data_IF_324861536495
#
_entry.id   IF_324861536495
#
_cell.length_a   1.000
_cell.length_b   1.000
_cell.length_c   1.000
_cell.angle_alpha   90.00
_cell.angle_beta   90.00
_cell.angle_gamma   90.00
#
_symmetry.space_group_name_H-M   'P 1'
#
loop_
_entity.id
_entity.type
_entity.pdbx_description
1 polymer ?
#
# COMPACT_ATOMS: atom_id res chain seq x y z
N UNK A 1 -62.18 25.51 -11.03
CA UNK A 1 -61.48 25.87 -12.23
C UNK A 1 -60.50 26.50 -11.54
N UNK A 2 -59.01 26.49 -11.69
CA UNK A 2 -58.54 25.57 -11.68
C UNK A 2 -56.56 25.51 -10.87
N UNK A 3 -56.58 25.51 -10.11
CA UNK A 3 -55.43 25.23 -9.31
C UNK A 3 -54.23 24.94 -9.96
N UNK A 4 -54.02 24.88 -11.25
CA UNK A 4 -53.09 24.00 -12.13
C UNK A 4 -52.18 24.89 -12.41
N UNK A 5 -51.52 26.10 -12.38
CA UNK A 5 -51.22 26.99 -13.31
C UNK A 5 -49.84 27.75 -12.76
N UNK A 6 -49.47 27.51 -10.92
CA UNK A 6 -48.85 28.17 -10.49
C UNK A 6 -47.99 27.22 -9.92
N UNK A 7 -46.90 26.84 -10.46
CA UNK A 7 -46.12 25.86 -10.03
C UNK A 7 -44.84 25.65 -10.59
N UNK A 8 -44.44 26.82 -11.64
CA UNK A 8 -43.43 27.43 -12.51
C UNK A 8 -42.47 28.85 -11.97
N UNK A 9 -42.07 28.57 -11.48
CA UNK A 9 -40.43 29.60 -10.86
C UNK A 9 -41.03 29.55 -9.56
N UNK A 10 -40.45 29.34 -8.39
CA UNK A 10 -39.28 29.70 -7.66
C UNK A 10 -38.64 28.87 -7.02
N UNK A 11 -37.95 27.86 -7.10
CA UNK A 11 -37.16 26.72 -6.12
C UNK A 11 -35.26 27.37 -6.99
N UNK A 12 -35.24 28.73 -6.49
CA UNK A 12 -33.95 29.30 -6.27
C UNK A 12 -32.76 28.38 -5.12
N UNK A 13 -31.72 28.46 -5.63
CA UNK A 13 -30.51 28.18 -4.85
C UNK A 13 -30.79 26.60 -4.10
N UNK A 14 -30.63 25.09 -4.00
CA UNK A 14 -29.56 24.39 -3.79
C UNK A 14 -28.93 23.78 -4.77
N UNK A 15 -27.34 24.05 -5.54
CA UNK A 15 -27.19 23.57 -6.09
C UNK A 15 -26.47 22.92 -4.79
N UNK A 16 -26.40 21.80 -4.50
CA UNK A 16 -25.41 21.11 -3.67
C UNK A 16 -24.56 20.69 -5.65
N UNK A 17 -23.48 21.06 -5.56
CA UNK A 17 -22.32 20.74 -6.28
C UNK A 17 -21.68 19.59 -5.15
N UNK A 18 -22.51 18.51 -5.52
CA UNK A 18 -22.09 17.45 -5.08
C UNK A 18 -20.89 16.89 -6.39
N UNK A 19 -19.84 18.06 -5.91
CA UNK A 19 -18.37 17.39 -6.61
C UNK A 19 -18.49 15.97 -5.84
N UNK A 20 -18.63 15.03 -6.95
CA UNK A 20 -18.04 13.91 -7.20
C UNK A 20 -16.50 13.97 -7.01
N UNK A 21 -15.77 14.00 -5.96
CA UNK A 21 -14.63 13.27 -5.94
C UNK A 21 -14.72 12.46 -7.07
N UNK A 22 -14.38 12.08 -8.12
CA UNK A 22 -14.22 10.68 -8.56
C UNK A 22 -12.79 10.17 -7.69
N UNK A 23 -12.95 9.46 -6.84
CA UNK A 23 -11.92 8.44 -6.48
C UNK A 23 -11.43 7.72 -7.46
N UNK A 24 -10.86 8.15 -8.40
CA UNK A 24 -10.33 6.84 -9.15
C UNK A 24 -9.59 5.95 -8.39
N UNK A 25 -10.44 4.90 -8.30
CA UNK A 25 -10.02 3.60 -7.10
C UNK A 25 -8.68 3.58 -7.28
N UNK A 26 -8.23 3.84 -6.02
CA UNK A 26 -6.64 3.54 -6.03
C UNK A 26 -6.73 1.87 -6.33
N UNK A 27 -5.97 1.75 -7.05
CA UNK A 27 -5.97 0.07 -7.86
C UNK A 27 -4.89 -0.68 -6.74
N UNK A 28 -5.72 -1.16 -5.62
CA UNK A 28 -5.15 -2.39 -4.98
C UNK A 28 -5.07 -3.47 -5.21
N UNK A 29 -3.63 -3.78 -5.06
CA UNK A 29 -3.39 -5.24 -6.14
C UNK A 29 -2.36 -5.85 -5.24
N UNK A 30 -2.15 -5.99 -3.99
CA UNK A 30 -1.53 -6.62 -2.69
C UNK A 30 -2.32 -6.57 -1.43
N UNK A 31 -2.82 -6.98 -0.88
CA UNK A 31 -3.59 -6.85 1.17
C UNK A 31 -2.89 -7.80 1.53
N UNK A 32 -1.94 -7.57 2.81
CA UNK A 32 -1.71 -8.44 3.59
C UNK A 32 -2.26 -7.96 5.00
N UNK A 33 -3.64 -8.68 6.17
CA UNK A 33 -4.00 -8.16 6.81
C UNK A 33 -3.09 -8.62 8.25
N UNK A 34 -2.72 -10.02 8.05
CA UNK A 34 -2.09 -11.07 8.99
C UNK A 34 -2.85 -11.15 10.18
N UNK A 35 -4.44 -11.73 9.72
CA UNK A 35 -5.53 -11.92 10.57
C UNK A 35 -4.98 -13.47 10.93
N UNK A 36 -3.87 -14.32 10.20
CA UNK A 36 -3.61 -15.31 10.44
C UNK A 36 -3.51 -16.38 12.35
N UNK A 37 -4.26 -16.92 12.22
CA UNK A 37 -4.00 -17.69 14.11
C UNK A 37 -2.94 -18.53 14.19
N UNK A 38 -2.30 -19.19 13.00
CA UNK A 38 -1.93 -20.47 12.32
C UNK A 38 -0.80 -20.43 10.99
N UNK A 39 0.02 -21.39 11.03
CA UNK A 39 0.59 -21.99 9.32
C UNK A 39 1.63 -21.04 9.58
N UNK A 40 2.06 -20.56 8.30
CA UNK A 40 3.32 -20.03 7.90
C UNK A 40 3.28 -19.02 6.72
N UNK A 41 2.05 -18.77 6.29
CA UNK A 41 1.33 -18.22 5.01
C UNK A 41 0.67 -16.57 5.37
N UNK A 42 1.03 -16.02 4.78
CA UNK A 42 -0.39 -14.48 4.77
C UNK A 42 -1.04 -14.61 4.13
N UNK A 43 -1.95 -14.48 3.88
CA UNK A 43 -3.13 -14.37 2.64
C UNK A 43 -3.10 -13.01 2.14
N UNK A 44 -3.46 -12.90 0.51
CA UNK A 44 -3.36 -12.12 -0.07
C UNK A 44 -4.94 -11.48 -0.35
N UNK A 45 -5.35 -10.87 0.33
CA UNK A 45 -6.59 -10.46 0.44
C UNK A 45 -8.06 -9.93 -0.89
N UNK A 46 -6.24 -9.35 -1.65
CA UNK A 46 -7.03 -9.20 -3.21
C UNK A 46 -7.36 -10.15 -3.94
N UNK A 47 -6.32 -11.11 -3.80
CA UNK A 47 -6.24 -12.79 -4.74
C UNK A 47 -5.34 -11.71 -6.05
N UNK A 48 -4.51 -10.86 -6.09
CA UNK A 48 -3.98 -10.31 -7.11
C UNK A 48 -2.55 -10.93 -7.66
N UNK A 49 -1.46 -10.42 -8.15
CA UNK A 49 -0.69 -11.41 -8.65
C UNK A 49 0.52 -11.70 -7.40
N UNK A 50 0.46 -10.85 -6.10
CA UNK A 50 1.45 -11.07 -5.47
C UNK A 50 1.34 -12.38 -5.03
N UNK A 51 -0.05 -13.30 -4.48
CA UNK A 51 -0.49 -14.44 -4.05
C UNK A 51 0.08 -13.92 -2.61
N UNK A 52 -0.16 -15.30 -1.72
CA UNK A 52 0.02 -15.32 -0.38
C UNK A 52 1.51 -15.16 -0.02
N UNK A 53 2.00 -14.85 1.36
CA UNK A 53 3.07 -14.24 1.58
C UNK A 53 3.77 -15.08 2.38
N UNK A 54 4.81 -15.54 1.64
CA UNK A 54 5.47 -17.09 2.97
C UNK A 54 6.40 -16.55 4.10
N UNK A 55 6.19 -16.88 4.91
CA UNK A 55 7.01 -17.10 6.26
C UNK A 55 8.17 -17.93 6.36
N UNK A 56 9.11 -17.51 7.08
CA UNK A 56 10.54 -18.15 6.85
C UNK A 56 11.14 -17.86 7.84
N UNK A 57 11.60 -18.59 8.80
CA UNK A 57 12.33 -18.77 10.08
C UNK A 57 12.15 -18.64 11.67
N UNK A 58 10.65 -18.67 11.34
CA UNK A 58 9.80 -18.66 12.61
C UNK A 58 9.97 -20.38 13.42
N UNK A 59 10.20 -20.27 14.83
CA UNK A 59 10.42 -21.60 15.94
C UNK A 59 9.17 -21.76 16.23
N UNK A 60 7.99 -20.44 16.47
CA UNK A 60 6.96 -20.74 16.90
C UNK A 60 5.90 -20.09 16.04
N UNK A 61 4.91 -19.86 17.10
CA UNK A 61 3.54 -18.87 15.97
C UNK A 61 3.80 -17.54 15.70
N UNK A 62 4.10 -17.19 14.65
CA UNK A 62 4.41 -15.71 14.64
C UNK A 62 3.50 -14.75 14.96
N UNK A 63 1.91 -15.09 14.60
CA UNK A 63 0.80 -14.26 15.15
C UNK A 63 0.79 -13.96 16.05
N UNK A 64 0.24 -12.40 16.23
CA UNK A 64 0.46 -11.80 17.14
C UNK A 64 -0.61 -10.77 16.79
N UNK A 65 -1.44 -10.10 18.18
CA UNK A 65 -2.48 -8.94 18.36
C UNK A 65 -1.89 -7.77 17.54
N UNK A 66 -2.85 -6.92 16.63
CA UNK A 66 -2.41 -6.06 15.82
C UNK A 66 -3.33 -4.91 16.09
N UNK A 67 -3.24 -3.81 14.51
CA UNK A 67 -3.90 -2.33 15.36
C UNK A 67 -5.32 -2.76 14.83
N UNK A 68 -5.49 -3.31 13.99
CA UNK A 68 -6.68 -3.88 13.62
C UNK A 68 -6.59 -5.48 13.09
N UNK A 69 -6.94 -5.95 14.23
CA UNK A 69 -7.25 -7.46 14.19
C UNK A 69 -6.01 -8.33 14.83
N UNK A 70 -5.14 -8.74 13.65
CA UNK A 70 -4.26 -9.76 13.90
C UNK A 70 -2.91 -8.78 13.48
N UNK A 71 -1.73 -9.57 13.12
CA UNK A 71 -0.45 -9.27 13.00
C UNK A 71 0.83 -10.46 12.96
N UNK A 72 1.56 -9.79 12.73
CA UNK A 72 2.55 -10.94 12.83
C UNK A 72 3.92 -10.15 13.40
N UNK A 73 5.02 -11.10 14.27
CA UNK A 73 6.11 -10.48 14.94
C UNK A 73 6.75 -10.96 14.11
N UNK A 74 8.36 -9.88 13.48
CA UNK A 74 9.18 -10.61 13.27
C UNK A 74 10.75 -10.93 14.31
N UNK A 75 11.11 -11.69 14.69
CA UNK A 75 12.60 -11.47 15.76
C UNK A 75 13.85 -10.47 15.13
N UNK A 76 14.12 -10.04 14.20
CA UNK A 76 15.21 -9.55 13.85
C UNK A 76 16.33 -9.92 13.79
N UNK A 77 16.34 -11.17 13.47
CA UNK A 77 17.51 -12.29 13.51
C UNK A 77 17.56 -13.16 11.98
N UNK A 78 16.68 -13.54 12.07
CA UNK A 78 16.21 -14.85 10.88
C UNK A 78 14.71 -14.50 10.44
N UNK A 79 14.00 -14.16 11.09
CA UNK A 79 12.26 -14.45 10.33
C UNK A 79 12.40 -12.88 9.45
N UNK A 80 11.36 -13.26 8.18
CA UNK A 80 10.92 -12.58 7.31
C UNK A 80 9.85 -13.32 6.20
N UNK A 81 9.34 -12.25 5.51
CA UNK A 81 8.33 -13.18 4.48
C UNK A 81 8.79 -12.32 3.02
N UNK A 82 8.07 -13.66 2.02
CA UNK A 82 8.42 -13.29 0.37
C UNK A 82 7.38 -13.16 -0.54
N UNK A 83 6.70 -12.44 -0.96
CA UNK A 83 5.70 -12.96 -2.15
C UNK A 83 6.03 -12.20 -3.20
N UNK A 84 5.35 -12.63 -4.35
CA UNK A 84 5.84 -12.06 -5.53
C UNK A 84 5.08 -11.13 -5.51
N UNK A 85 6.40 -9.94 -6.24
CA UNK A 85 6.30 -8.35 -6.34
C UNK A 85 5.11 -8.09 -7.34
N UNK A 86 4.24 -7.45 -6.61
CA UNK A 86 3.30 -7.14 -6.73
C UNK A 86 3.04 -5.40 -7.64
N UNK A 87 4.51 -4.70 -7.93
CA UNK A 87 4.42 -3.64 -8.81
C UNK A 87 5.56 -3.83 -10.27
N UNK A 88 4.61 -3.62 -11.30
CA UNK A 88 5.38 -4.47 -12.69
C UNK A 88 6.56 -3.03 -12.82
N UNK A 89 7.25 -4.17 -13.69
CA UNK A 89 8.18 -3.53 -14.66
C UNK A 89 8.27 -2.37 -14.99
N UNK A 90 8.91 -1.15 -14.92
CA UNK A 90 8.61 0.36 -15.84
C UNK A 90 7.35 0.44 -14.91
N UNK A 91 6.45 0.18 -14.11
CA UNK A 91 5.95 1.26 -13.35
C UNK A 91 5.92 2.92 -13.21
N UNK A 92 5.06 3.66 -13.19
CA UNK A 92 5.66 4.94 -13.08
C UNK A 92 4.63 5.48 -11.85
N UNK A 93 3.67 4.44 -11.44
CA UNK A 93 3.19 5.19 -10.33
C UNK A 93 3.10 3.90 -9.40
N UNK A 94 2.97 4.00 -7.89
CA UNK A 94 3.25 2.94 -6.70
C UNK A 94 2.96 3.53 -5.84
N UNK A 95 1.59 3.14 -4.52
CA UNK A 95 1.89 3.42 -3.18
C UNK A 95 2.16 1.77 -2.41
N UNK A 96 3.22 2.25 -1.05
CA UNK A 96 2.50 0.97 -0.66
C UNK A 96 1.95 1.79 1.03
N UNK A 97 1.40 0.98 2.06
CA UNK A 97 0.95 1.36 3.01
C UNK A 97 0.65 0.04 4.31
N UNK A 98 0.53 0.41 5.52
CA UNK A 98 1.18 -0.40 6.37
C UNK A 98 1.31 0.32 7.90
N UNK A 99 1.29 -0.38 8.77
CA UNK A 99 1.23 -0.54 10.39
C UNK A 99 2.75 -1.17 10.49
N UNK A 100 3.46 -0.52 11.29
CA UNK A 100 4.54 -1.54 11.69
C UNK A 100 5.11 -0.68 12.89
N UNK A 101 5.16 -1.52 14.41
CA UNK A 101 5.57 -1.29 15.88
C UNK A 101 8.02 -1.59 15.34
N UNK A 102 8.35 -1.50 15.97
CA UNK A 102 9.50 -1.77 15.84
C UNK A 102 10.08 -1.83 17.60
N UNK A 103 10.78 -2.85 17.67
CA UNK A 103 11.42 -3.41 19.04
C UNK A 103 12.76 -2.59 19.23
N UNK A 104 13.62 -2.78 18.00
CA UNK A 104 15.03 -2.03 18.06
C UNK A 104 15.26 -1.54 16.12
N UNK A 105 16.19 -0.74 16.34
CA UNK A 105 16.66 -0.11 15.04
C UNK A 105 18.27 -0.81 14.36
N UNK A 106 17.83 -2.43 13.98
CA UNK A 106 19.02 -2.54 13.11
C UNK A 106 19.59 -1.72 12.03
N UNK A 107 20.97 -1.63 11.73
CA UNK A 107 21.36 -1.40 10.72
C UNK A 107 20.80 -1.41 9.45
N UNK A 108 20.40 -0.21 8.65
CA UNK A 108 19.97 -1.08 7.49
C UNK A 108 18.20 -2.04 7.67
N UNK A 109 17.71 -2.04 8.87
CA UNK A 109 16.22 -2.63 9.02
C UNK A 109 15.24 -2.31 7.82
N UNK A 110 15.09 -3.63 7.15
CA UNK A 110 14.36 -3.17 6.02
C UNK A 110 12.41 -3.51 6.26
N UNK A 111 11.40 -2.84 5.84
CA UNK A 111 10.20 -3.37 6.22
C UNK A 111 9.31 -3.85 5.12
N UNK A 112 9.34 -3.39 3.86
CA UNK A 112 9.27 -4.08 2.53
C UNK A 112 10.69 -3.70 1.16
N UNK A 113 11.16 -4.45 0.76
CA UNK A 113 11.88 -4.50 -0.19
C UNK A 113 12.22 -5.44 -1.50
N UNK A 114 12.30 -5.19 -2.42
CA UNK A 114 12.61 -5.74 -3.45
C UNK A 114 14.17 -5.79 -4.48
N UNK A 115 15.25 -4.59 -3.28
CA UNK A 115 16.79 -4.82 -3.36
C UNK A 115 17.40 -5.90 -3.03
N UNK A 116 18.11 -6.31 -4.49
CA UNK A 116 19.42 -7.42 -4.23
C UNK A 116 20.72 -6.91 -3.96
N UNK A 117 22.02 -7.94 -3.78
CA UNK A 117 22.80 -8.00 -3.24
C UNK A 117 23.75 -6.97 -4.50
N UNK A 118 24.03 -7.02 -5.36
CA UNK A 118 24.47 -6.65 -6.87
C UNK A 118 23.48 -5.65 -7.35
N UNK A 119 21.99 -5.69 -7.30
CA UNK A 119 21.04 -4.82 -7.82
C UNK A 119 20.34 -4.31 -7.55
N UNK A 120 20.13 -3.03 -7.42
CA UNK A 120 19.20 -2.28 -6.86
C UNK A 120 17.61 -2.34 -7.29
N UNK A 121 17.02 -3.01 -6.98
CA UNK A 121 14.96 -2.99 -6.85
C UNK A 121 14.52 -2.25 -7.45
N UNK A 122 13.11 -1.95 -7.05
CA UNK A 122 12.44 -0.73 -7.51
C UNK A 122 12.45 0.21 -6.04
N UNK A 123 12.28 -0.54 -4.96
CA UNK A 123 11.95 0.12 -3.66
C UNK A 123 13.21 -0.34 -2.60
N UNK A 124 13.11 0.64 -1.51
CA UNK A 124 13.87 -0.21 -0.34
C UNK A 124 13.42 0.77 0.97
N UNK A 125 12.04 0.05 1.40
CA UNK A 125 11.36 1.23 2.27
C UNK A 125 11.62 0.53 3.66
N UNK A 126 12.17 1.42 4.86
CA UNK A 126 12.55 0.77 6.26
C UNK A 126 13.39 1.71 6.63
N UNK A 127 14.34 1.45 7.88
CA UNK A 127 14.92 2.03 8.88
C UNK A 127 16.36 2.59 7.96
N UNK A 128 16.63 4.02 7.69
CA UNK A 128 18.20 4.80 7.41
C UNK A 128 19.39 3.94 8.42
N UNK A 129 20.33 3.35 7.56
CA UNK A 129 21.45 2.53 8.33
C UNK A 129 21.06 2.87 9.72
N UNK A 130 22.71 2.94 10.77
CA UNK A 130 22.78 3.70 12.08
C UNK A 130 21.83 4.34 12.62
N UNK A 131 20.86 5.61 11.77
CA UNK A 131 20.38 7.06 12.10
C UNK A 131 19.26 6.21 12.83
N UNK A 132 18.40 5.48 11.98
CA UNK A 132 17.10 4.70 12.43
C UNK A 132 15.77 5.35 11.78
N UNK A 133 16.24 6.37 11.14
CA UNK A 133 14.91 7.34 10.95
C UNK A 133 14.46 6.02 9.65
N UNK A 134 12.84 6.82 9.57
CA UNK A 134 12.28 6.08 8.32
C UNK A 134 12.68 6.70 6.81
N UNK A 135 13.01 5.58 6.20
CA UNK A 135 13.61 6.32 4.56
C UNK A 135 12.62 5.19 3.41
N UNK A 136 12.48 5.82 1.98
CA UNK A 136 11.97 5.24 1.24
C UNK A 136 13.40 5.76 0.00
N UNK A 137 13.78 4.53 -0.41
CA UNK A 137 14.56 4.67 -1.69
C UNK A 137 14.15 4.07 -3.24
N UNK A 138 13.88 4.65 -3.80
CA UNK A 138 13.17 4.35 -5.35
C UNK A 138 14.22 4.37 -6.15
N UNK A 139 14.38 3.71 -7.28
CA UNK A 139 15.50 3.19 -7.98
C UNK A 139 14.58 3.40 -9.87
N UNK A 140 15.46 4.03 -10.46
CA UNK A 140 14.81 4.41 -11.97
C UNK A 140 15.22 3.18 -12.89
N UNK A 141 15.16 2.34 -14.16
CA UNK A 141 15.38 2.31 -15.26
C UNK A 141 16.54 3.37 -15.96
N UNK A 142 16.77 4.91 -15.68
CA UNK A 142 17.37 5.40 -16.37
C UNK A 142 18.72 4.94 -15.16
N UNK A 143 18.93 4.72 -14.04
CA UNK A 143 19.98 4.94 -13.01
C UNK A 143 19.80 5.91 -11.75
N UNK A 144 18.58 6.39 -12.01
CA UNK A 144 18.46 7.39 -10.69
C UNK A 144 17.94 7.06 -9.60
N UNK A 145 18.27 7.55 -8.37
CA UNK A 145 17.95 7.27 -6.99
C UNK A 145 17.21 8.05 -6.48
N UNK A 146 15.76 8.07 -6.23
CA UNK A 146 15.35 9.09 -5.14
C UNK A 146 15.64 8.88 -3.75
N UNK A 147 15.27 9.49 -2.74
CA UNK A 147 15.59 8.92 -0.84
C UNK A 147 15.47 9.89 -0.56
N UNK A 148 13.92 9.59 0.23
CA UNK A 148 13.17 10.93 0.87
C UNK A 148 13.43 9.99 2.64
N UNK A 149 13.38 10.76 3.65
CA UNK A 149 13.84 10.64 5.00
C UNK A 149 13.33 11.58 5.83
N UNK A 150 12.28 10.67 6.83
CA UNK A 150 11.98 11.58 7.76
C UNK A 150 13.01 11.84 8.88
N UNK A 151 14.55 11.68 9.03
CA UNK A 151 15.51 12.57 9.76
C UNK A 151 15.43 12.54 11.56
N UNK A 152 14.44 12.13 11.71
CA UNK A 152 14.38 12.36 13.12
C UNK A 152 14.42 10.03 13.80
N UNK A 153 15.03 9.49 14.88
CA UNK A 153 15.04 8.03 14.12
C UNK A 153 13.54 7.88 15.34
N UNK A 154 13.42 6.22 14.28
CA UNK A 154 11.84 5.78 14.02
C UNK A 154 11.51 5.53 16.11
N UNK A 155 9.88 5.67 16.14
CA UNK A 155 9.81 5.32 17.81
C UNK A 155 9.60 3.95 18.00
N UNK A 156 10.28 3.22 18.79
CA UNK A 156 9.79 2.09 19.40
C UNK A 156 8.81 1.80 20.43
N UNK A 157 8.39 0.32 20.27
CA UNK A 157 6.95 -0.18 21.00
C UNK A 157 6.01 0.95 20.45
N UNK A 158 5.98 1.55 19.94
CA UNK A 158 4.48 2.13 19.51
C UNK A 158 4.49 1.81 17.80
N UNK A 159 2.87 1.43 17.50
CA UNK A 159 2.24 1.04 16.30
C UNK A 159 2.17 2.52 15.57
N UNK A 160 2.99 2.24 14.91
CA UNK A 160 3.21 3.65 13.36
C UNK A 160 2.72 3.24 12.21
N UNK A 161 2.13 3.85 11.63
CA UNK A 161 1.42 3.68 10.31
C UNK A 161 2.59 4.69 9.39
N UNK A 162 2.69 3.40 8.68
CA UNK A 162 3.88 3.99 7.31
C UNK A 162 3.33 3.66 6.06
N UNK A 163 3.63 4.83 4.88
CA UNK A 163 3.42 4.76 3.67
C UNK A 163 4.76 6.22 3.03
N UNK A 164 4.30 5.21 1.41
CA UNK A 164 5.19 6.10 0.42
C UNK A 164 4.83 6.51 -0.96
N UNK A 165 4.65 7.32 -1.50
CA UNK A 165 3.74 7.07 -3.12
C UNK A 165 4.56 7.49 -3.79
N UNK A 166 4.55 7.24 -4.97
CA UNK A 166 5.45 7.53 -6.27
C UNK A 166 3.86 8.11 -7.69
N UNK A 167 4.15 9.07 -7.80
CA UNK A 167 3.46 9.18 -8.91
C UNK A 167 3.66 9.72 -10.52
N UNK A 168 4.51 8.83 -10.48
CA UNK A 168 5.38 9.72 -11.93
C UNK A 168 6.29 11.24 -11.69
N UNK A 169 6.58 11.73 -11.32
CA UNK A 169 6.63 13.28 -11.04
C UNK A 169 7.21 13.74 -9.66
N UNK A 170 6.82 13.25 -8.16
CA UNK A 170 6.89 12.89 -6.94
C UNK A 170 7.03 11.67 -6.53
N UNK A 171 8.26 11.61 -4.86
CA UNK A 171 7.83 10.42 -4.37
C UNK A 171 8.52 11.47 -2.77
N UNK A 172 6.86 10.75 -2.14
CA UNK A 172 6.45 11.05 -0.85
C UNK A 172 7.18 10.10 -0.02
N UNK A 173 6.79 10.18 1.18
CA UNK A 173 6.98 9.91 2.47
C UNK A 173 6.02 9.88 3.78
N UNK A 174 5.41 9.28 4.15
CA UNK A 174 4.29 9.10 5.24
C UNK A 174 4.64 8.83 6.66
N UNK A 175 3.78 9.41 7.39
CA UNK A 175 4.01 8.76 9.19
C UNK A 175 2.75 9.64 9.46
N UNK A 176 1.69 8.00 10.20
CA UNK A 176 0.80 8.45 10.90
C UNK A 176 -0.39 9.48 9.75
N UNK A 177 -0.19 9.31 8.67
CA UNK A 177 -1.23 9.79 7.73
C UNK A 177 -0.73 11.22 7.27
N UNK A 178 0.43 11.82 7.87
CA UNK A 178 1.09 13.07 6.94
C UNK A 178 2.12 12.77 6.47
N UNK A 179 2.36 13.56 5.30
CA UNK A 179 3.97 13.66 4.57
C UNK A 179 5.12 13.98 5.74
N UNK A 180 6.14 13.58 6.03
CA UNK A 180 7.28 13.44 6.51
C UNK A 180 8.35 13.76 5.58
N UNK A 181 8.23 13.74 4.37
CA UNK A 181 8.84 14.17 3.26
C UNK A 181 8.81 13.60 2.06
N UNK A 182 9.20 14.57 1.13
CA UNK A 182 9.33 14.51 -0.37
C UNK A 182 10.27 15.12 -1.02
N UNK A 183 10.53 14.96 -2.42
CA UNK A 183 11.75 14.86 -3.17
C UNK A 183 11.00 14.61 -4.92
N UNK A 184 11.28 15.77 -5.69
CA UNK A 184 10.76 15.80 -7.41
C UNK A 184 11.85 14.48 -7.73
N UNK A 185 11.33 13.50 -8.34
CA UNK A 185 11.37 12.28 -8.54
C UNK A 185 10.56 11.74 -10.16
N UNK A 186 11.93 11.44 -11.21
CA UNK A 186 10.64 10.49 -12.38
C UNK A 186 11.65 10.01 -13.16
N UNK A 187 10.77 9.39 -13.91
CA UNK A 187 11.11 7.95 -14.77
C UNK A 187 10.26 6.99 -13.97
N UNK A 188 10.83 5.47 -15.01
CA UNK A 188 10.06 4.14 -14.64
C UNK A 188 11.13 3.36 -13.95
N UNK A 189 10.74 3.19 -12.69
CA UNK A 189 10.86 2.17 -11.66
C UNK A 189 11.50 0.87 -12.30
N UNK A 190 12.83 0.10 -11.77
CA UNK A 190 13.42 -0.64 -12.39
C UNK A 190 13.44 -2.00 -11.59
N UNK A 191 13.25 -3.10 -12.14
CA UNK A 191 13.29 -4.81 -11.45
C UNK A 191 14.79 -4.84 -11.13
N UNK A 192 15.08 -5.39 -10.02
CA UNK A 192 16.59 -6.61 -10.23
C UNK A 192 16.45 -7.17 -11.62
N UNK A 193 17.40 -7.46 -12.43
CA UNK A 193 17.16 -8.01 -13.93
C UNK A 193 17.28 -9.62 -13.54
N UNK A 194 17.76 -10.21 -12.35
CA UNK A 194 18.09 -11.59 -12.33
C UNK A 194 16.65 -12.09 -11.72
N UNK A 195 15.74 -11.86 -11.53
CA UNK A 195 14.28 -12.74 -10.68
C UNK A 195 13.37 -12.71 -11.68
N UNK A 196 13.32 -12.64 -13.19
CA UNK A 196 12.49 -12.69 -13.97
C UNK A 196 11.48 -11.34 -14.15
N UNK A 197 9.96 -12.11 -14.76
CA UNK A 197 9.57 -10.98 -15.37
C UNK A 197 8.35 -10.68 -14.01
N UNK A 198 8.69 -11.43 -12.93
CA UNK A 198 7.69 -12.21 -11.44
C UNK A 198 8.77 -11.81 -10.40
N UNK A 199 9.61 -10.91 -10.29
CA UNK A 199 10.49 -11.17 -9.38
C UNK A 199 9.76 -10.74 -7.99
N UNK A 200 11.01 -10.77 -6.90
CA UNK A 200 10.06 -11.14 -5.37
C UNK A 200 10.48 -9.83 -4.45
N UNK A 201 9.36 -9.61 -3.26
CA UNK A 201 9.78 -8.81 -2.20
C UNK A 201 9.86 -9.66 -0.97
N UNK A 202 10.36 -8.93 -0.35
CA UNK A 202 10.94 -9.30 0.49
C UNK A 202 10.01 -8.53 1.69
N UNK A 203 9.23 -9.13 2.79
CA UNK A 203 9.06 -8.42 3.81
C UNK A 203 9.68 -8.33 5.00
N UNK A 204 10.37 -7.59 6.12
CA UNK A 204 11.78 -7.99 7.17
C UNK A 204 12.77 -7.81 6.37
N UNK A 205 13.11 -8.07 5.16
CA UNK A 205 14.80 -8.76 4.85
C UNK A 205 15.05 -7.45 3.10
N UNK A 206 16.34 -7.45 3.28
CA UNK A 206 17.14 -7.30 2.09
C UNK A 206 17.13 -9.22 1.16
N UNK A 207 16.57 -9.51 -0.05
CA UNK A 207 16.66 -10.72 -0.41
C UNK A 207 18.15 -10.59 -1.20
N UNK A 208 18.28 -12.18 -1.36
CA UNK A 208 19.76 -11.80 -2.47
C UNK A 208 19.35 -11.68 -4.06
N UNK A 209 20.16 -11.51 -4.63
CA UNK A 209 19.63 -11.41 -6.41
C UNK A 209 18.85 -11.84 -6.77
N UNK A 210 19.18 -13.13 -6.30
CA UNK A 210 18.08 -14.44 -6.90
C UNK A 210 16.33 -14.17 -6.10
N UNK A 211 16.40 -13.44 -4.79
CA UNK A 211 15.23 -13.39 -4.46
C UNK A 211 14.46 -14.59 -3.70
N UNK A 212 15.80 -16.04 -3.28
CA UNK A 212 15.36 -16.68 -2.62
C UNK A 212 15.64 -17.11 -1.40
N UNK A 213 16.75 -16.12 -0.66
CA UNK A 213 17.20 -16.09 0.25
C UNK A 213 17.50 -14.86 1.35
N UNK A 214 17.62 -14.39 2.27
CA UNK A 214 18.60 -13.11 3.13
C UNK A 214 19.60 -12.72 1.95
N UNK A 215 19.77 -11.39 1.93
CA UNK A 215 21.42 -11.44 1.99
C UNK A 215 22.30 -11.99 2.56
N UNK A 216 23.16 -12.52 2.50
CA UNK A 216 23.91 -13.13 3.33
C UNK A 216 25.32 -11.91 4.11
N UNK A 217 25.53 -11.05 3.77
CA UNK A 217 26.27 -9.77 4.62
C UNK A 217 25.43 -9.24 5.52
N UNK A 218 24.42 -8.14 4.87
CA UNK A 218 23.23 -7.78 5.02
C UNK A 218 22.11 -7.54 5.18
N UNK A 219 21.30 -8.58 5.61
CA UNK A 219 19.51 -8.58 5.33
C UNK A 219 19.16 -7.74 6.09
N UNK A 220 19.39 -7.38 6.77
CA UNK A 220 18.64 -5.62 7.48
C UNK A 220 17.41 -6.25 7.83
N UNK A 221 17.27 -7.47 8.49
CA UNK A 221 16.46 -7.91 9.44
C UNK A 221 15.36 -7.15 10.08
N UNK A 222 14.15 -7.10 9.63
CA UNK A 222 13.26 -6.03 10.78
C UNK A 222 12.93 -7.01 12.35
N UNK A 223 12.96 -5.87 13.31
CA UNK A 223 13.02 -6.82 14.55
C UNK A 223 11.31 -5.90 15.00
N UNK A 224 10.40 -6.34 15.33
CA UNK A 224 9.29 -6.02 15.68
C UNK A 224 7.78 -6.48 14.35
N UNK A 225 6.72 -6.05 14.90
CA UNK A 225 5.43 -6.22 14.30
C UNK A 225 5.16 -5.42 12.97
N UNK A 226 4.27 -6.63 11.97
CA UNK A 226 3.23 -5.76 10.95
C UNK A 226 1.88 -6.09 11.10
N UNK A 227 1.39 -4.81 10.29
CA UNK A 227 -0.48 -5.04 10.43
C UNK A 227 -0.39 -4.86 9.17
N UNK A 228 -1.61 -5.39 8.60
CA UNK A 228 -2.70 -4.27 7.24
C UNK A 228 -1.52 -3.57 6.09
N UNK A 229 -0.84 -4.19 5.57
CA UNK A 229 -0.21 -3.93 4.65
C UNK A 229 -0.63 -4.29 3.04
N UNK A 230 -0.70 -3.06 2.47
CA UNK A 230 -1.01 -3.07 0.94
C UNK A 230 -0.37 -2.43 -0.11
N UNK A 231 -0.51 -2.56 -1.00
CA UNK A 231 0.43 -2.34 -2.48
C UNK A 231 -0.67 -1.62 -3.14
N UNK A 232 -0.54 -0.31 -4.19
CA UNK A 232 -1.00 0.04 -5.42
C UNK A 232 -0.27 0.47 -6.12
N UNK A 233 -0.98 -0.22 -7.66
CA UNK A 233 -0.29 0.37 -8.94
C UNK A 233 -0.41 1.99 -9.33
N UNK A 234 -1.04 2.74 -8.58
CA UNK A 234 -0.96 4.40 -8.45
C UNK A 234 -0.62 4.68 -6.94
N UNK A 235 -0.50 6.00 -7.39
CA UNK A 235 -0.40 6.80 -6.15
C UNK A 235 -1.53 7.39 -5.38
N UNK A 236 -1.67 6.99 -4.12
CA UNK A 236 -2.48 7.37 -2.80
C UNK A 236 -2.32 8.78 -2.88
N UNK A 237 -3.35 10.14 -2.64
CA UNK A 237 -3.21 11.06 -2.43
C UNK A 237 -3.15 11.00 -0.92
N UNK A 238 -2.99 12.69 -0.67
CA UNK A 238 -2.26 12.26 0.87
C UNK A 238 -3.65 12.06 1.81
N UNK A 239 -4.92 12.59 1.25
CA UNK A 239 -6.35 12.25 1.87
C UNK A 239 -6.36 10.90 1.61
N UNK A 240 -6.53 9.96 0.74
CA UNK A 240 -6.09 8.48 0.67
C UNK A 240 -5.49 8.02 1.66
N UNK A 241 -4.21 8.31 2.04
CA UNK A 241 -3.10 7.83 3.08
C UNK A 241 -3.93 7.86 4.48
N UNK A 242 -4.80 9.58 5.01
CA UNK A 242 -4.83 9.82 5.99
C UNK A 242 -6.10 9.13 5.94
N UNK A 243 -7.13 8.61 5.04
CA UNK A 243 -8.16 7.96 5.45
C UNK A 243 -8.00 6.22 5.57
N UNK A 244 -6.89 5.95 4.82
CA UNK A 244 -6.23 4.71 5.54
C UNK A 244 -5.70 4.35 7.07
N UNK A 245 -4.71 5.35 7.31
CA UNK A 245 -4.33 5.45 8.44
C UNK A 245 -5.72 5.50 9.63
N UNK A 246 -6.96 6.07 9.17
CA UNK A 246 -7.44 6.49 10.04
C UNK A 246 -8.76 5.24 10.16
N UNK A 247 -9.07 4.74 8.58
CA UNK A 247 -10.21 3.79 8.70
C UNK A 247 -9.11 2.14 8.48
N UNK A 248 -8.31 1.98 8.65
CA UNK A 248 -7.81 0.65 7.63
C UNK A 248 -7.93 0.48 6.31
N UNK A 249 -7.32 -0.25 5.57
CA UNK A 249 -7.59 -0.74 4.46
C UNK A 249 -8.99 -0.82 3.73
N UNK A 250 -10.03 -0.88 4.74
CA UNK A 250 -11.57 -0.68 4.44
C UNK A 250 -11.92 0.68 3.70
N UNK A 251 -11.05 1.60 4.45
CA UNK A 251 -11.28 3.42 3.81
C UNK A 251 -10.72 3.49 2.35
N UNK A 252 -10.85 3.01 1.43
CA UNK A 252 -10.38 2.53 0.16
C UNK A 252 -11.65 1.66 -0.02
N UNK A 253 -12.41 2.59 -1.51
CA UNK A 253 -13.57 1.34 -1.67
C UNK A 253 -12.80 0.32 -2.69
N UNK A 254 -12.95 -0.95 -2.47
CA UNK A 254 -12.24 -2.00 -3.16
C UNK A 254 -12.82 -2.89 -3.87
N UNK A 255 -14.15 -2.14 -4.37
CA UNK A 255 -15.47 -2.16 -5.34
C UNK A 255 -15.42 -1.51 -6.45
N UNK A 256 -14.74 -2.06 -7.69
CA UNK A 256 -14.75 -0.96 -9.11
C UNK A 256 -15.84 -0.94 -9.38
N UNK A 257 -16.34 0.74 -9.07
CA UNK A 257 -17.93 1.20 -8.67
C UNK A 257 -18.49 0.54 -9.89
N UNK A 258 -20.01 -0.21 -9.84
CA UNK A 258 -20.43 -0.80 -10.64
C UNK A 258 -21.01 0.44 -11.92
N UNK A 259 -20.38 0.47 -13.24
CA UNK A 259 -20.60 1.92 -14.04
C UNK A 259 -21.70 1.94 -13.35
N UNK A 260 -21.90 3.24 -13.82
CA UNK A 260 -23.68 4.15 -13.36
C UNK A 260 -24.40 3.48 -14.17
N UNK A 261 -23.90 2.92 -15.32
CA UNK A 261 -25.67 2.08 -16.35
C UNK A 261 -26.21 1.41 -15.87
N UNK A 262 -25.33 0.53 -15.07
CA UNK A 262 -26.47 -0.85 -14.03
C UNK A 262 -27.70 -0.06 -13.42
N UNK A 263 -27.68 1.25 -12.51
CA UNK A 263 -28.69 2.18 -11.87
C UNK A 263 -29.70 2.86 -12.64
N UNK A 264 -29.46 3.46 -14.13
CA UNK A 264 -30.27 4.16 -14.96
C UNK A 264 -30.83 2.98 -15.59
N UNK A 265 -30.91 1.56 -15.71
CA UNK A 265 -31.80 0.60 -16.30
C UNK A 265 -32.62 0.37 -15.30
N UNK A 266 -32.41 0.29 -14.13
CA UNK A 266 -33.52 -0.55 -13.05
C UNK A 266 -34.34 1.42 -12.72
N UNK A 267 -33.63 2.15 -12.72
CA UNK A 267 -34.81 3.32 -12.64
C UNK A 267 -35.57 4.09 -13.75
N UNK A 268 -35.30 3.56 -14.91
CA UNK A 268 -35.71 3.74 -16.28
C UNK A 268 -37.35 2.33 -16.23
N UNK A 269 -36.54 0.79 -15.94
CA UNK A 269 -37.75 0.20 -16.36
C UNK A 269 -38.86 0.03 -15.47
N UNK A 270 -38.64 0.51 -13.89
CA UNK A 270 -39.79 1.05 -12.76
C UNK A 270 -40.62 2.08 -13.78
N UNK A 271 -40.39 3.20 -14.27
CA UNK A 271 -40.90 4.63 -14.90
C UNK A 271 -41.72 3.91 -15.88
N UNK A 272 -41.14 3.24 -16.61
CA UNK A 272 -41.63 3.02 -17.90
C UNK A 272 -42.96 1.80 -17.64
N UNK A 273 -42.86 1.12 -16.04
CA UNK A 273 -44.20 -0.07 -16.25
C UNK A 273 -44.97 0.91 -14.87
N UNK A 274 -44.63 1.97 -14.60
CA UNK A 274 -45.63 2.84 -14.00
C UNK A 274 -46.57 3.86 -14.80
N UNK A 275 -45.95 4.14 -16.16
CA UNK A 275 -46.95 4.78 -17.44
C UNK A 275 -47.67 3.61 -18.43
N UNK A 276 -48.10 2.24 -17.92
CA UNK A 276 -48.59 1.53 -18.91
C UNK A 276 -50.23 1.30 -17.75
N UNK A 277 -50.40 2.23 -16.58
CA UNK A 277 -50.92 1.18 -16.00
C UNK A 277 -52.20 2.82 -15.58
N UNK A 278 -52.25 3.59 -16.21
CA UNK A 278 -53.42 4.71 -15.86
C UNK A 278 -53.98 4.72 -17.57
#
# INVERSE_FOLDING_TARGET
MDLKRIVLAMVMASCFLLGSVASADADLIAAYTFDETSGITAADSVRGVAGEAILEGFDGSPWVDGVIGGGVDLDGVNDWMSAVNPIAQGATAMSFSGWVKANSRPIWSSIVKNWGGAQAGQYHFGLQAGDGDLSDFLFNTSGDVSNVREGSPFELDTWTHVAFTYDGSTHKLFKNGAVVAEAAYSGALNYPANQGDDGVVGFGVKTNDDGLAPDPGAPGFWNGAYDDFGFWSTALTDAEVQTIYTNGLEGISIVPEPTSFGLAMLGLVMLLRLRRRQ
#
